data_IF_123362206492
#
_entry.id   IF_123362206492
#
_cell.length_a   1.000
_cell.length_b   1.000
_cell.length_c   1.000
_cell.angle_alpha   90.00
_cell.angle_beta   90.00
_cell.angle_gamma   90.00
#
_symmetry.space_group_name_H-M   'P 1'
#
loop_
_entity.id
_entity.type
_entity.pdbx_description
1 polymer ?
#
# COMPACT_ATOMS: atom_id res chain seq x y z
N UNK A 1 7.88 8.97 11.26
CA UNK A 1 8.18 9.84 10.08
C UNK A 1 7.44 9.58 9.04
N UNK A 2 6.33 10.04 8.35
CA UNK A 2 5.63 9.92 7.00
C UNK A 2 6.23 11.03 6.23
N UNK A 3 6.76 10.10 4.57
CA UNK A 3 6.83 10.55 3.46
C UNK A 3 6.42 10.66 2.65
N UNK A 4 5.74 12.03 1.62
CA UNK A 4 5.08 11.84 0.60
C UNK A 4 5.33 11.74 -0.42
N UNK A 5 5.32 11.54 -1.90
CA UNK A 5 6.21 11.66 -2.94
C UNK A 5 5.33 11.97 -4.34
N UNK A 6 5.12 12.98 -4.95
CA UNK A 6 4.00 12.88 -5.70
C UNK A 6 5.05 12.29 -7.20
N UNK A 7 4.42 12.08 -8.34
CA UNK A 7 4.30 11.43 -9.54
C UNK A 7 5.88 10.67 -9.35
N UNK A 8 5.91 9.85 -9.08
CA UNK A 8 6.88 8.94 -7.91
C UNK A 8 7.15 8.57 -9.98
N UNK A 9 6.40 7.74 -10.27
CA UNK A 9 7.10 6.96 -11.10
C UNK A 9 6.83 7.68 -13.06
N UNK A 10 7.44 7.65 -14.03
CA UNK A 10 7.21 8.41 -15.15
C UNK A 10 6.07 7.79 -16.07
N UNK A 11 5.19 8.33 -16.27
CA UNK A 11 3.89 8.18 -17.36
C UNK A 11 3.64 6.49 -17.65
N UNK A 12 4.75 6.33 -18.30
CA UNK A 12 4.94 4.94 -18.91
C UNK A 12 5.04 3.95 -17.83
N UNK A 13 5.83 3.88 -16.93
CA UNK A 13 5.78 3.10 -16.07
C UNK A 13 4.79 3.09 -14.84
N UNK A 14 4.08 4.43 -14.99
CA UNK A 14 2.52 4.19 -13.91
C UNK A 14 1.72 3.37 -14.76
N UNK A 15 1.88 3.44 -15.98
CA UNK A 15 1.00 3.21 -16.42
C UNK A 15 0.89 1.55 -16.61
N UNK A 16 1.79 0.95 -16.69
CA UNK A 16 2.11 -0.59 -16.78
C UNK A 16 1.38 -0.70 -15.50
N UNK A 17 1.58 -0.31 -14.07
CA UNK A 17 1.27 -1.16 -12.90
C UNK A 17 -0.15 -0.80 -12.96
N UNK A 18 -0.69 -0.25 -13.56
CA UNK A 18 -1.98 0.41 -13.72
C UNK A 18 -2.82 -0.63 -14.26
N UNK A 19 -2.34 -0.89 -15.67
CA UNK A 19 -2.43 -1.81 -16.78
C UNK A 19 -2.29 -3.30 -16.04
N UNK A 20 -1.61 -3.69 -15.16
CA UNK A 20 -1.48 -4.46 -14.31
C UNK A 20 -2.02 -5.21 -13.39
N UNK A 21 -2.09 -3.99 -12.20
CA UNK A 21 -3.21 -4.14 -11.53
C UNK A 21 -4.60 -4.61 -12.14
N UNK A 22 -5.81 -3.43 -12.61
CA UNK A 22 -6.74 -3.99 -12.96
C UNK A 22 -6.94 -4.71 -14.33
N UNK A 23 -5.84 -5.47 -14.52
CA UNK A 23 -6.67 -6.52 -16.01
C UNK A 23 -5.84 -7.94 -16.28
N UNK A 24 -4.69 -7.68 -15.69
CA UNK A 24 -3.58 -8.67 -15.35
C UNK A 24 -3.47 -9.37 -14.21
N UNK A 25 -3.21 -8.68 -13.07
CA UNK A 25 -3.05 -9.59 -11.71
C UNK A 25 -4.19 -10.52 -11.33
N UNK A 26 -3.46 -11.78 -10.63
CA UNK A 26 -4.44 -12.53 -10.19
C UNK A 26 -4.39 -12.28 -8.93
N UNK A 27 -6.11 -11.98 -8.29
CA UNK A 27 -6.30 -11.56 -7.01
C UNK A 27 -7.01 -12.91 -6.43
N UNK A 28 -7.04 -13.06 -4.85
CA UNK A 28 -7.04 -13.94 -4.39
C UNK A 28 -7.80 -13.19 -2.67
N UNK A 29 -8.99 -13.73 -2.35
CA UNK A 29 -9.62 -12.83 -1.13
C UNK A 29 -8.41 -13.73 0.43
N UNK A 30 -7.94 -12.65 0.60
CA UNK A 30 -7.10 -13.18 1.77
C UNK A 30 -6.24 -11.76 2.35
N UNK A 31 -6.37 -11.17 3.71
CA UNK A 31 -5.01 -10.72 3.86
C UNK A 31 -4.34 -11.54 4.75
N UNK A 32 -2.84 -11.61 4.76
CA UNK A 32 -2.05 -12.20 5.43
C UNK A 32 -2.67 -11.99 7.00
N UNK A 33 -2.37 -13.65 7.68
CA UNK A 33 -2.26 -13.86 9.16
C UNK A 33 -2.63 -12.57 10.30
N UNK A 34 -3.89 -11.77 10.14
CA UNK A 34 -3.85 -10.78 11.55
C UNK A 34 -4.59 -11.88 12.26
N UNK A 35 -4.16 -12.37 13.36
CA UNK A 35 -4.86 -13.29 14.30
C UNK A 35 -6.49 -12.64 14.72
N UNK A 36 -6.48 -11.43 14.78
CA UNK A 36 -7.33 -10.68 15.72
C UNK A 36 -8.59 -10.02 14.73
N UNK A 37 -8.08 -9.50 13.37
CA UNK A 37 -9.35 -8.91 12.58
C UNK A 37 -9.32 -9.90 11.36
N UNK A 38 -10.89 -9.71 10.77
CA UNK A 38 -11.10 -10.35 9.45
C UNK A 38 -10.25 -10.32 8.50
N UNK A 39 -10.59 -11.07 7.66
CA UNK A 39 -9.60 -10.91 6.24
C UNK A 39 -10.56 -9.30 5.48
N UNK A 40 -10.27 -8.52 4.80
CA UNK A 40 -10.60 -7.67 4.02
C UNK A 40 -10.05 -7.42 2.61
N UNK A 41 -10.25 -6.92 1.57
CA UNK A 41 -10.02 -6.96 0.11
C UNK A 41 -9.39 -8.40 -0.27
N UNK A 42 -8.31 -8.03 -1.22
CA UNK A 42 -8.06 -8.71 -2.36
C UNK A 42 -6.91 -8.76 -2.02
N UNK A 43 -5.52 -10.01 -2.23
CA UNK A 43 -4.45 -9.08 -2.40
C UNK A 43 -3.64 -9.87 -4.22
N UNK A 44 -2.40 -9.76 -4.74
CA UNK A 44 -1.93 -9.87 -5.56
C UNK A 44 -0.58 -9.97 -4.99
N UNK A 45 0.25 -11.21 -5.17
CA UNK A 45 1.86 -10.62 -4.94
C UNK A 45 2.06 -10.55 -6.06
N UNK A 46 3.60 -9.62 -6.08
CA UNK A 46 4.17 -9.11 -7.23
C UNK A 46 5.89 -9.76 -6.84
N UNK A 47 6.79 -10.61 -7.75
CA UNK A 47 7.53 -11.55 -8.22
C UNK A 47 8.40 -9.90 -7.54
N UNK A 48 9.56 -9.79 -7.04
CA UNK A 48 10.10 -8.78 -6.13
C UNK A 48 11.49 -8.77 -7.12
N UNK A 49 11.72 -9.92 -8.07
CA UNK A 49 13.14 -9.96 -9.10
C UNK A 49 12.40 -9.48 -10.30
N UNK A 50 11.49 -8.86 -10.31
CA UNK A 50 11.06 -8.85 -11.95
C UNK A 50 10.84 -7.09 -12.03
N UNK A 51 11.38 -6.67 -13.43
CA UNK A 51 12.16 -5.42 -13.85
C UNK A 51 11.23 -4.05 -12.97
N UNK A 52 9.81 -4.02 -13.06
CA UNK A 52 9.45 -3.15 -11.86
C UNK A 52 9.28 -2.60 -11.16
N UNK A 53 9.82 -3.92 -10.19
CA UNK A 53 10.15 -3.75 -9.00
C UNK A 53 11.49 -2.48 -8.33
N UNK A 54 12.50 -3.16 -9.79
CA UNK A 54 13.52 -2.29 -9.16
C UNK A 54 13.93 -1.01 -9.30
N UNK A 55 12.63 -0.45 -9.34
CA UNK A 55 12.20 1.44 -9.47
C UNK A 55 11.77 1.49 -7.97
N UNK A 56 11.42 0.42 -7.16
CA UNK A 56 11.33 0.80 -5.98
C UNK A 56 12.65 0.46 -4.67
N UNK A 57 13.72 0.04 -5.39
CA UNK A 57 14.70 -0.76 -4.83
C UNK A 57 15.53 0.69 -4.50
N UNK A 58 15.51 2.22 -4.86
CA UNK A 58 16.23 2.93 -4.11
C UNK A 58 15.32 3.95 -3.48
N UNK A 59 14.83 3.80 -2.79
CA UNK A 59 13.82 4.74 -1.92
C UNK A 59 14.36 4.23 -0.47
N UNK A 60 14.61 3.08 -0.09
CA UNK A 60 14.95 2.89 0.97
C UNK A 60 16.71 2.17 1.15
N UNK A 61 17.21 2.92 2.23
CA UNK A 61 18.45 1.44 2.39
C UNK A 61 18.13 0.32 3.23
N UNK A 62 16.90 0.10 3.51
CA UNK A 62 16.50 -1.13 3.66
C UNK A 62 16.17 -2.20 2.44
N UNK A 63 16.18 -3.23 2.67
CA UNK A 63 16.11 -4.36 1.77
C UNK A 63 14.59 -4.76 1.40
N UNK A 64 14.06 -4.13 0.44
CA UNK A 64 12.97 -4.58 -0.25
C UNK A 64 12.64 -6.25 -0.06
N UNK A 65 11.81 -6.34 0.79
CA UNK A 65 11.44 -7.96 1.18
C UNK A 65 10.33 -8.75 0.86
N UNK A 66 9.42 -7.94 0.48
CA UNK A 66 7.82 -8.45 0.26
C UNK A 66 7.35 -7.27 -0.64
N UNK A 67 6.35 -7.40 -1.25
CA UNK A 67 5.34 -6.83 -2.16
C UNK A 67 4.46 -7.67 -2.60
N UNK A 68 3.17 -6.66 -2.92
CA UNK A 68 1.74 -7.42 -3.06
C UNK A 68 0.94 -6.25 -3.30
N UNK A 69 0.13 -6.20 -4.72
CA UNK A 69 -1.36 -5.27 -4.76
C UNK A 69 -2.77 -5.76 -4.14
N UNK A 70 -2.32 -4.65 -2.98
CA UNK A 70 -4.09 -4.90 -2.59
C UNK A 70 -5.35 -4.00 -2.99
N UNK A 71 -6.00 -4.84 -3.31
CA UNK A 71 -7.34 -4.42 -3.97
C UNK A 71 -8.85 -4.58 -3.14
N UNK A 72 -9.38 -3.25 -3.07
CA UNK A 72 -10.44 -3.00 -1.84
C UNK A 72 -11.61 -2.73 -2.62
N UNK A 73 -13.02 -3.75 -2.62
CA UNK A 73 -13.89 -3.17 -3.31
C UNK A 73 -14.61 -1.75 -2.80
N UNK A 74 -15.61 -0.56 -2.67
CA UNK A 74 -16.31 0.02 -2.30
C UNK A 74 -16.91 -1.05 -1.27
N UNK A 75 -17.15 0.22 -0.16
CA UNK A 75 -17.82 -0.01 1.36
C UNK A 75 -17.03 -1.54 2.44
N UNK A 76 -15.74 -1.41 1.32
CA UNK A 76 -14.91 -2.38 2.50
C UNK A 76 -14.68 -1.49 3.74
N UNK A 77 -14.55 -2.33 4.62
CA UNK A 77 -14.04 -1.63 5.89
C UNK A 77 -12.55 -2.20 6.69
N UNK A 78 -12.00 -1.72 6.26
CA UNK A 78 -10.35 -2.18 6.57
C UNK A 78 -10.27 -1.82 8.06
N UNK A 79 -8.97 -2.59 8.56
CA UNK A 79 -9.03 -2.32 10.28
C UNK A 79 -7.50 -1.96 10.30
N UNK A 80 -7.55 -0.86 11.32
CA UNK A 80 -5.75 -0.40 11.91
C UNK A 80 -5.46 -1.65 12.17
N UNK A 81 -4.53 -1.43 11.59
CA UNK A 81 -2.80 -2.52 11.89
C UNK A 81 -1.55 -1.52 11.94
N UNK A 82 -0.50 -2.14 12.20
CA UNK A 82 1.03 -2.02 12.04
C UNK A 82 1.62 -3.17 10.67
N UNK A 83 2.44 -2.76 10.33
CA UNK A 83 2.86 -3.96 9.05
C UNK A 83 4.46 -4.58 9.81
N UNK A 84 4.28 -4.69 11.17
CA UNK A 84 5.37 -5.58 11.70
C UNK A 84 4.63 -6.40 12.49
N UNK A 85 5.19 -7.57 12.73
CA UNK A 85 4.50 -8.61 13.19
C UNK A 85 5.37 -9.06 14.49
N UNK A 86 4.16 -9.34 15.33
CA UNK A 86 4.26 -9.72 16.86
C UNK A 86 5.95 -10.16 17.00
N UNK A 87 6.39 -10.83 16.29
CA UNK A 87 8.18 -11.71 16.51
C UNK A 87 9.36 -10.69 16.16
N UNK A 88 8.74 -9.46 15.47
CA UNK A 88 9.48 -8.50 14.58
C UNK A 88 9.18 -7.21 15.25
N UNK A 89 9.22 -6.82 16.21
CA UNK A 89 8.51 -5.73 17.22
C UNK A 89 9.50 -4.57 17.40
N UNK A 90 10.72 -5.19 17.37
CA UNK A 90 12.26 -4.70 17.63
C UNK A 90 13.15 -4.19 15.86
N UNK A 91 12.22 -4.81 15.04
CA UNK A 91 13.50 -4.47 13.45
C UNK A 91 12.63 -3.29 12.87
N UNK A 92 13.70 -2.54 12.27
CA UNK A 92 13.32 -1.28 12.02
C UNK A 92 12.84 -1.56 10.39
N UNK A 93 11.70 -1.36 10.47
CA UNK A 93 11.05 -1.60 9.37
C UNK A 93 10.27 0.01 8.50
N UNK A 94 10.17 -0.23 7.31
CA UNK A 94 9.75 0.68 6.54
C UNK A 94 8.58 0.30 5.36
N UNK A 95 7.37 0.89 5.82
CA UNK A 95 6.45 0.77 4.49
C UNK A 95 6.26 1.37 3.43
N UNK A 96 6.11 1.29 2.11
CA UNK A 96 5.93 1.73 0.88
C UNK A 96 4.51 2.04 0.25
N UNK A 97 3.66 3.15 0.10
CA UNK A 97 2.20 2.51 -0.05
C UNK A 97 2.35 3.46 -1.72
N UNK A 98 2.26 2.63 -2.69
CA UNK A 98 2.39 3.35 -4.00
C UNK A 98 0.66 3.27 -4.38
N UNK A 99 -0.15 4.40 -5.01
CA UNK A 99 -1.09 4.68 -5.33
C UNK A 99 -1.66 4.31 -6.88
N UNK A 100 -2.51 3.10 -6.82
CA UNK A 100 -2.21 2.73 -8.44
C UNK A 100 -3.98 2.62 -9.00
N UNK A 101 -4.22 4.14 -9.21
CA UNK A 101 -5.83 4.57 -9.10
C UNK A 101 -5.30 5.53 -10.94
N UNK A 102 -6.59 5.33 -11.73
CA UNK A 102 -6.16 6.09 -13.06
C UNK A 102 -6.69 7.29 -12.90
N UNK A 103 -7.75 7.87 -11.86
CA UNK A 103 -7.98 9.17 -11.00
C UNK A 103 -8.26 9.35 -10.21
N UNK A 104 -8.58 10.18 -9.62
CA UNK A 104 -9.08 10.58 -8.05
C UNK A 104 -9.46 11.81 -8.27
N UNK A 105 -10.58 12.01 -7.38
CA UNK A 105 -11.49 13.22 -6.83
C UNK A 105 -11.88 13.08 -5.53
N UNK A 106 -11.55 14.37 -5.22
CA UNK A 106 -11.94 14.28 -3.15
C UNK A 106 -13.35 13.67 -2.78
N UNK A 107 -14.24 13.55 -3.62
CA UNK A 107 -15.40 12.76 -3.28
C UNK A 107 -15.58 11.51 -3.12
N UNK A 108 -14.41 10.93 -4.31
CA UNK A 108 -13.98 9.55 -4.21
C UNK A 108 -13.66 8.83 -2.83
N UNK A 109 -12.95 9.85 -1.88
CA UNK A 109 -12.67 8.90 -0.34
C UNK A 109 -11.23 8.02 -1.03
N UNK A 110 -11.17 7.12 0.00
CA UNK A 110 -9.86 6.48 -0.27
C UNK A 110 -8.50 6.59 0.43
N UNK A 111 -8.54 7.48 0.91
CA UNK A 111 -7.48 8.14 1.94
C UNK A 111 -6.68 6.89 2.75
N UNK A 112 -5.23 6.74 3.09
CA UNK A 112 -4.82 5.90 4.07
C UNK A 112 -5.06 6.99 5.59
N UNK A 113 -5.27 6.50 6.14
CA UNK A 113 -5.24 7.08 7.61
C UNK A 113 -4.37 6.42 8.81
N UNK A 114 -4.34 7.20 9.25
CA UNK A 114 -2.75 6.86 10.14
C UNK A 114 -3.04 7.51 11.73
N UNK A 115 -2.88 7.10 12.52
CA UNK A 115 -3.06 7.37 14.18
C UNK A 115 -1.84 7.91 14.80
N UNK A 116 -1.53 8.88 14.45
CA UNK A 116 -0.46 9.82 15.44
C UNK A 116 -0.80 10.50 16.32
N UNK A 117 -0.17 10.40 17.47
CA UNK A 117 -0.81 11.43 18.72
C UNK A 117 -2.18 11.26 19.11
N UNK A 118 -2.65 10.04 19.04
CA UNK A 118 -4.20 10.20 18.81
C UNK A 118 -5.09 11.16 17.84
N UNK A 119 -4.31 11.60 16.95
CA UNK A 119 -5.48 12.11 16.05
C UNK A 119 -4.95 11.10 14.90
N UNK A 120 -6.07 10.92 13.86
CA UNK A 120 -6.10 10.64 12.20
C UNK A 120 -5.85 11.96 11.08
N UNK A 121 -4.76 11.72 10.88
CA UNK A 121 -4.02 11.84 9.76
C UNK A 121 -4.66 11.18 8.23
N UNK A 122 -5.00 11.71 7.05
CA UNK A 122 -5.76 11.24 5.83
C UNK A 122 -4.33 11.28 4.84
N UNK A 123 -3.37 10.85 4.27
CA UNK A 123 -3.01 11.00 2.79
C UNK A 123 -4.06 10.52 2.26
N UNK A 124 -4.25 11.43 1.21
CA UNK A 124 -4.90 11.34 -0.15
C UNK A 124 -4.58 10.28 -1.04
N UNK A 125 -4.84 9.35 -1.63
CA UNK A 125 -4.54 8.36 -2.96
C UNK A 125 -4.35 8.78 -4.58
N UNK A 126 -3.50 10.07 -4.30
CA UNK A 126 -3.69 10.97 -5.75
C UNK A 126 -2.54 9.59 -6.33
N UNK A 127 -3.17 9.61 -7.57
CA UNK A 127 -2.57 8.52 -8.38
C UNK A 127 -0.91 9.21 -8.71
N UNK A 128 -0.15 7.69 -9.22
CA UNK A 128 1.57 7.84 -9.18
C UNK A 128 2.19 8.46 -7.98
N UNK A 129 0.96 8.19 -6.32
CA UNK A 129 1.55 8.91 -5.48
C UNK A 129 2.27 7.98 -4.82
N UNK A 130 3.76 7.84 -4.03
CA UNK A 130 4.18 7.06 -3.30
C UNK A 130 3.97 8.00 -1.63
N UNK A 131 3.99 6.64 -0.45
CA UNK A 131 4.10 7.29 0.54
C UNK A 131 4.82 6.04 1.37
N UNK A 132 5.68 6.84 2.22
CA UNK A 132 6.41 5.87 2.69
C UNK A 132 6.48 6.37 4.44
N UNK A 133 6.52 5.24 5.45
CA UNK A 133 6.16 5.49 6.80
C UNK A 133 6.98 4.27 7.54
N UNK A 134 7.22 4.65 8.53
CA UNK A 134 7.79 3.63 9.59
C UNK A 134 6.87 2.28 9.72
N UNK A 135 6.92 1.26 9.50
CA UNK A 135 5.99 -0.30 9.87
C UNK A 135 5.48 -0.01 11.24
N UNK A 136 6.16 0.36 11.93
CA UNK A 136 4.90 0.56 13.47
C UNK A 136 4.15 1.26 13.64
N UNK A 137 3.75 2.97 12.34
CA UNK A 137 2.92 3.22 12.68
C UNK A 137 1.41 2.69 12.61
N UNK A 138 0.82 2.65 13.37
CA UNK A 138 -0.77 2.28 13.19
C UNK A 138 -1.60 2.99 12.18
N UNK A 139 -2.14 2.08 10.94
CA UNK A 139 -2.20 2.60 9.94
C UNK A 139 -3.57 1.87 9.25
N UNK A 140 -4.23 2.21 8.54
CA UNK A 140 -5.37 1.61 7.45
C UNK A 140 -5.67 2.37 6.32
N UNK A 141 -6.44 1.48 5.26
CA UNK A 141 -6.84 2.14 4.14
C UNK A 141 -8.47 2.72 4.01
N UNK A 142 -8.85 3.24 4.05
CA UNK A 142 -10.27 3.61 3.74
C UNK A 142 -10.64 3.00 2.01
N UNK A 143 -11.73 3.35 1.58
CA UNK A 143 -12.43 2.70 0.37
C UNK A 143 -12.65 3.57 -0.54
N UNK A 144 -12.79 3.67 -1.62
CA UNK A 144 -13.25 4.36 -2.80
C UNK A 144 -15.07 3.92 -2.56
N UNK A 145 -15.61 5.53 -3.01
CA UNK A 145 -16.87 5.18 -2.93
C UNK A 145 -17.42 4.75 -3.99
N UNK A 146 -17.56 4.13 -4.58
CA UNK A 146 -18.00 3.27 -6.37
C UNK A 146 -16.64 2.69 -6.91
N UNK A 147 -15.66 2.44 -6.23
CA UNK A 147 -14.55 1.74 -7.46
C UNK A 147 -13.92 0.87 -6.52
N UNK A 148 -12.93 0.17 -7.51
CA UNK A 148 -11.77 -0.77 -6.82
C UNK A 148 -10.80 0.76 -6.24
N UNK A 149 -9.85 0.14 -5.43
CA UNK A 149 -8.82 1.20 -4.92
C UNK A 149 -7.99 0.05 -5.00
N UNK A 150 -6.98 0.72 -5.74
CA UNK A 150 -5.49 -0.23 -5.78
C UNK A 150 -4.49 0.20 -5.64
N UNK A 151 -3.39 -0.67 -4.65
CA UNK A 151 -2.71 0.10 -3.82
C UNK A 151 -1.44 -1.17 -4.14
N UNK A 152 0.36 -0.74 -4.51
CA UNK A 152 0.94 -1.28 -4.11
C UNK A 152 1.78 -0.97 -2.76
N UNK A 153 1.82 -2.22 -2.00
CA UNK A 153 2.42 -2.34 -0.70
C UNK A 153 4.02 -2.93 -0.83
N UNK A 154 5.16 -2.02 -0.27
CA UNK A 154 6.36 -2.37 -0.22
C UNK A 154 6.64 -2.57 1.25
N UNK A 155 7.51 -3.82 1.43
CA UNK A 155 7.83 -3.98 2.84
C UNK A 155 9.16 -3.82 2.95
N UNK A 156 9.79 -2.74 3.52
CA UNK A 156 11.23 -2.74 3.52
C UNK A 156 11.98 -3.41 4.76
N UNK A 157 12.92 -3.71 5.46
CA UNK A 157 12.93 -4.63 6.70
C UNK A 157 14.81 -4.99 6.53
N UNK A 158 15.00 -4.93 7.48
CA UNK A 158 16.14 -5.81 8.02
C UNK A 158 15.68 -7.52 8.13
N UNK A 159 15.99 -8.51 7.10
CA UNK A 159 15.68 -9.75 7.22
C UNK A 159 16.65 -10.56 7.89
#
# INVERSE_FOLDING_TARGET
>A
MIKVIDNFLSDKNFEWFLNFATTKAPYWCGSKDRKNTPATGMVSPINLDSEPMGWFNSISDLNLHESYINCFAPNERPYFHTDVDDYHVDKVGMTGLYYINDKWDYQDGGETQFLIDNEIRGILPIPNRLVCFDSNILHKATTFRDKFRFTLALKYGDL
#
